data_IF_241022220983
#
_entry.id   IF_241022220983
#
_cell.length_a   1.000
_cell.length_b   1.000
_cell.length_c   1.000
_cell.angle_alpha   90.00
_cell.angle_beta   90.00
_cell.angle_gamma   90.00
#
_symmetry.space_group_name_H-M   'P 1'
#
loop_
_entity.id
_entity.type
_entity.pdbx_description
1 polymer ?
#
# COMPACT_ATOMS: atom_id res chain seq x y z
N UNK A 1 -12.93 26.46 15.16
CA UNK A 1 -11.58 26.22 13.93
C UNK A 1 -10.71 25.45 14.46
N UNK A 2 -10.39 25.60 15.46
CA UNK A 2 -8.85 24.76 15.83
C UNK A 2 -9.02 23.76 15.69
N UNK A 3 -10.27 22.83 15.71
CA UNK A 3 -10.77 21.41 15.51
C UNK A 3 -11.08 21.46 14.16
N UNK A 4 -10.93 22.26 12.93
CA UNK A 4 -11.21 21.71 11.83
C UNK A 4 -9.89 21.86 11.29
N UNK A 5 -8.95 22.53 11.35
CA UNK A 5 -7.45 22.15 11.61
C UNK A 5 -7.11 21.24 11.56
N UNK A 6 -7.06 20.68 13.36
CA UNK A 6 -6.63 19.38 14.15
C UNK A 6 -7.41 18.00 12.92
N UNK A 7 -8.66 18.35 12.62
CA UNK A 7 -9.07 17.45 11.79
C UNK A 7 -8.93 16.93 10.71
N UNK A 8 -8.14 18.14 9.59
CA UNK A 8 -7.37 18.20 8.32
C UNK A 8 -6.33 17.11 8.68
N UNK A 9 -5.13 17.67 9.50
CA UNK A 9 -4.31 16.94 9.92
C UNK A 9 -4.48 16.05 10.26
N UNK A 10 -5.14 14.78 11.20
CA UNK A 10 -5.36 13.82 11.58
C UNK A 10 -5.96 12.76 10.61
N UNK A 11 -6.88 13.61 9.74
CA UNK A 11 -7.30 12.57 8.36
C UNK A 11 -5.46 12.70 7.45
N UNK A 12 -4.88 13.49 7.45
CA UNK A 12 -3.72 13.43 6.31
C UNK A 12 -2.82 12.44 7.07
N UNK A 13 -2.44 12.73 8.39
CA UNK A 13 -1.72 11.57 9.45
C UNK A 13 -2.57 10.33 8.96
N UNK A 14 -3.77 10.56 9.12
CA UNK A 14 -4.21 8.93 8.51
C UNK A 14 -3.83 8.20 7.99
N UNK A 15 -4.30 8.82 6.24
CA UNK A 15 -3.98 8.36 5.00
C UNK A 15 -2.17 8.40 5.24
N UNK A 16 -1.13 8.98 5.83
CA UNK A 16 0.08 8.39 5.63
C UNK A 16 0.14 7.29 6.64
N UNK A 17 -0.23 7.30 7.79
CA UNK A 17 -0.24 5.84 8.50
C UNK A 17 -0.32 4.77 7.55
N UNK A 18 -1.93 4.66 6.47
CA UNK A 18 -1.45 3.74 6.01
C UNK A 18 -0.78 3.26 4.83
N UNK A 19 0.03 4.19 4.49
CA UNK A 19 0.96 3.86 3.51
C UNK A 19 1.89 3.10 4.05
N UNK A 20 2.83 4.17 5.54
CA UNK A 20 3.50 3.57 6.00
C UNK A 20 3.42 2.14 6.60
N UNK A 21 2.08 1.90 7.14
CA UNK A 21 1.67 0.61 7.34
C UNK A 21 2.11 -1.03 6.28
N UNK A 22 1.56 -0.43 5.16
CA UNK A 22 1.93 -1.42 3.88
C UNK A 22 3.08 -1.65 3.57
N UNK A 23 4.06 -0.44 3.86
CA UNK A 23 5.48 -0.41 3.44
C UNK A 23 6.42 -1.91 4.68
N UNK A 24 5.60 -1.41 5.64
CA UNK A 24 5.92 -1.91 7.16
C UNK A 24 6.10 -3.38 7.28
N UNK A 25 4.70 -3.94 6.42
CA UNK A 25 4.35 -5.08 6.02
C UNK A 25 5.36 -6.10 5.40
N UNK A 26 5.71 -5.15 4.16
CA UNK A 26 7.00 -5.81 3.47
C UNK A 26 8.37 -5.80 3.44
N UNK A 27 8.63 -4.64 4.86
CA UNK A 27 10.27 -5.05 5.02
C UNK A 27 10.26 -6.11 6.47
N UNK A 28 9.45 -6.64 6.98
CA UNK A 28 9.06 -7.79 8.09
C UNK A 28 10.58 -8.18 8.37
N UNK A 29 11.55 -8.27 7.00
CA UNK A 29 12.58 -9.26 7.16
C UNK A 29 13.85 -8.31 7.64
N UNK A 30 14.07 -6.97 7.20
CA UNK A 30 15.06 -6.70 7.98
C UNK A 30 14.95 -5.34 8.60
N UNK A 31 15.41 -5.14 9.97
CA UNK A 31 14.75 -4.79 10.62
C UNK A 31 15.33 -3.15 11.04
N UNK A 32 17.05 -3.29 9.46
CA UNK A 32 17.69 -1.96 9.74
C UNK A 32 16.52 -1.19 8.50
N UNK A 33 16.44 -2.14 7.36
CA UNK A 33 15.65 -1.14 6.50
C UNK A 33 14.33 -0.62 7.18
N UNK A 34 13.45 -1.28 7.86
CA UNK A 34 12.44 -0.54 8.53
C UNK A 34 12.49 0.37 9.52
N UNK A 35 14.08 0.53 9.92
CA UNK A 35 14.23 1.61 10.91
C UNK A 35 14.47 2.73 10.17
N UNK A 36 15.23 2.57 9.27
CA UNK A 36 15.67 3.74 8.18
C UNK A 36 14.38 4.47 7.40
N UNK A 37 13.47 3.16 6.98
CA UNK A 37 12.02 3.90 6.68
C UNK A 37 11.57 4.54 7.43
N UNK A 38 10.83 4.70 8.73
CA UNK A 38 10.21 5.09 10.03
C UNK A 38 10.99 6.22 10.03
N UNK A 39 12.73 6.79 9.98
CA UNK A 39 12.84 8.06 10.28
C UNK A 39 12.79 8.73 8.69
N UNK A 40 13.32 8.46 7.88
CA UNK A 40 13.07 8.64 6.39
C UNK A 40 11.42 9.54 6.62
N UNK A 41 10.55 8.53 7.24
CA UNK A 41 8.90 8.93 7.38
C UNK A 41 8.56 9.95 7.61
N UNK A 42 9.30 9.72 9.08
CA UNK A 42 8.76 10.65 10.14
C UNK A 42 9.30 12.15 10.09
N UNK A 43 10.81 12.32 9.60
CA UNK A 43 11.13 13.65 8.92
C UNK A 43 10.42 14.00 7.83
N UNK A 44 9.98 13.54 6.42
CA UNK A 44 9.90 13.73 5.66
C UNK A 44 8.37 14.16 5.75
N UNK A 45 7.27 13.99 7.03
CA UNK A 45 5.95 14.31 6.84
C UNK A 45 6.04 15.43 8.12
N UNK A 46 6.96 15.56 9.20
CA UNK A 46 7.47 16.58 9.79
C UNK A 46 7.29 17.91 9.19
N UNK A 47 7.94 17.97 7.73
CA UNK A 47 7.84 19.37 7.36
C UNK A 47 6.31 19.62 6.82
N UNK A 48 5.63 18.73 5.70
CA UNK A 48 4.04 19.40 5.77
C UNK A 48 3.44 20.12 6.84
N UNK A 49 3.48 18.97 8.05
CA UNK A 49 2.89 19.17 9.25
C UNK A 49 3.20 20.64 9.51
N UNK A 50 4.87 21.13 9.86
CA UNK A 50 5.26 22.45 10.10
C UNK A 50 4.51 23.40 8.72
N UNK A 51 4.12 23.12 8.03
CA UNK A 51 4.39 24.08 7.11
C UNK A 51 3.03 24.47 7.43
N UNK A 52 2.22 23.04 7.46
CA UNK A 52 0.08 23.53 7.30
C UNK A 52 0.32 24.35 8.82
N UNK A 53 0.80 23.85 9.66
CA UNK A 53 0.70 24.81 10.97
C UNK A 53 0.97 26.37 10.83
N UNK A 54 2.13 26.69 10.11
CA UNK A 54 2.77 28.05 10.09
C UNK A 54 1.54 29.09 8.67
N UNK A 55 0.90 28.30 7.95
CA UNK A 55 0.07 28.78 7.13
C UNK A 55 -1.20 29.37 7.39
N UNK A 56 -1.58 27.94 7.96
CA UNK A 56 -3.48 28.12 8.53
C UNK A 56 -3.41 29.17 9.65
N UNK A 57 -2.41 29.20 10.65
CA UNK A 57 -2.16 29.74 11.77
C UNK A 57 -3.07 31.75 11.53
N UNK A 58 -2.21 32.05 10.27
CA UNK A 58 -2.46 33.63 10.24
C UNK A 58 -3.79 33.41 9.67
N UNK A 59 -4.19 32.47 8.36
CA UNK A 59 -5.34 32.50 8.13
C UNK A 59 -6.12 32.52 8.52
N UNK A 60 -6.33 31.67 9.82
CA UNK A 60 -7.57 32.07 10.35
C UNK A 60 -7.97 32.99 10.86
N UNK A 61 -7.01 33.92 11.38
CA UNK A 61 -7.24 34.96 12.06
C UNK A 61 -7.28 36.18 11.36
N UNK A 62 -7.41 36.04 10.27
CA UNK A 62 -7.46 36.81 9.54
C UNK A 62 -8.48 36.98 7.97
N UNK A 63 -9.22 36.15 7.57
CA UNK A 63 -10.06 36.02 6.53
C UNK A 63 -10.80 36.36 6.89
N UNK A 64 -11.28 37.39 6.15
CA UNK A 64 -12.88 37.58 5.91
C UNK A 64 -14.04 37.05 5.86
N UNK A 65 -14.98 36.38 5.96
CA UNK A 65 -15.84 35.73 5.67
C UNK A 65 -16.74 36.05 4.72
N UNK A 66 -16.61 36.14 3.46
CA UNK A 66 -18.02 36.08 2.28
C UNK A 66 -19.16 35.21 2.40
N UNK A 67 -19.77 35.43 2.91
CA UNK A 67 -21.29 35.20 3.07
C UNK A 67 -22.30 35.35 2.02
N UNK A 68 -22.13 34.00 1.07
CA UNK A 68 -22.69 34.10 0.21
C UNK A 68 -24.09 33.64 0.86
N UNK A 69 -25.11 34.73 0.56
CA UNK A 69 -26.50 34.65 1.44
C UNK A 69 -27.30 33.57 0.12
N UNK A 70 -27.00 32.54 0.34
CA UNK A 70 -28.01 31.22 -0.70
C UNK A 70 -29.74 31.37 -0.20
N UNK A 71 -30.13 32.23 -0.18
CA UNK A 71 -31.25 32.32 1.09
C UNK A 71 -31.56 31.72 2.38
N UNK A 72 -31.23 31.33 2.83
CA UNK A 72 -31.28 30.44 3.83
C UNK A 72 -29.74 29.33 4.36
N UNK A 73 -29.02 29.34 3.83
CA UNK A 73 -27.48 28.69 4.06
C UNK A 73 -26.45 29.69 3.79
N UNK A 74 -25.62 29.95 4.68
CA UNK A 74 -24.97 30.95 5.11
C UNK A 74 -23.58 30.01 4.81
N UNK A 75 -22.96 29.93 3.43
CA UNK A 75 -22.06 29.19 2.94
C UNK A 75 -20.74 30.47 3.05
N UNK A 76 -19.78 29.79 4.52
CA UNK A 76 -18.79 30.85 4.46
C UNK A 76 -17.67 30.25 3.29
N UNK A 77 -17.25 30.71 2.36
CA UNK A 77 -16.02 30.04 1.11
C UNK A 77 -14.48 31.24 1.56
N UNK A 78 -13.56 30.19 2.12
CA UNK A 78 -12.50 30.75 2.04
C UNK A 78 -12.20 30.89 1.12
N UNK A 79 -11.79 32.31 0.08
CA UNK A 79 -11.12 32.43 -0.66
C UNK A 79 -9.11 32.30 -0.60
N UNK A 80 -8.22 31.84 0.03
CA UNK A 80 -6.96 31.96 0.14
C UNK A 80 -6.13 31.60 -1.12
N UNK A 81 -5.62 32.42 -1.60
CA UNK A 81 -4.70 32.51 -2.48
C UNK A 81 -3.53 31.69 -2.08
N UNK A 82 -3.60 30.55 -2.33
CA UNK A 82 -2.63 30.28 -1.89
C UNK A 82 -1.30 29.51 -2.88
N UNK A 83 0.12 30.37 -2.46
CA UNK A 83 1.45 30.24 -3.56
C UNK A 83 1.40 29.22 -3.91
N UNK A 84 1.90 28.84 -5.33
CA UNK A 84 2.02 27.81 -5.91
C UNK A 84 3.57 27.16 -6.23
N UNK A 85 4.39 27.60 -4.88
CA UNK A 85 5.39 27.16 -4.19
C UNK A 85 5.10 26.61 -2.92
N UNK A 86 4.66 26.44 -2.00
CA UNK A 86 3.54 26.63 -0.98
C UNK A 86 3.02 24.54 -1.38
N UNK A 87 2.35 25.12 -2.34
CA UNK A 87 1.83 23.50 -3.36
C UNK A 87 2.79 22.36 -3.24
N UNK A 88 4.03 23.12 -4.03
CA UNK A 88 4.75 22.22 -4.37
C UNK A 88 5.78 21.61 -3.16
N UNK A 89 6.05 22.59 -2.27
CA UNK A 89 6.70 22.10 -0.99
C UNK A 89 5.60 21.09 -0.06
N UNK A 90 4.45 21.30 -0.06
CA UNK A 90 3.26 20.23 0.54
C UNK A 90 3.52 18.99 -0.05
N UNK A 91 3.42 18.74 -1.37
CA UNK A 91 3.86 17.50 -1.99
C UNK A 91 4.75 16.98 -2.73
N UNK A 92 5.72 17.63 -2.10
CA UNK A 92 7.11 16.88 -2.78
C UNK A 92 7.44 16.05 -1.17
N UNK A 93 7.50 15.86 -0.13
CA UNK A 93 7.54 14.99 0.71
C UNK A 93 6.97 13.59 0.75
N UNK A 94 5.66 13.25 0.08
CA UNK A 94 5.37 12.20 -0.38
C UNK A 94 5.65 11.16 -1.41
N UNK A 95 6.12 12.09 -2.28
CA UNK A 95 7.01 11.33 -3.52
C UNK A 95 8.28 11.24 -2.95
N UNK A 96 8.81 11.98 -2.21
CA UNK A 96 10.11 11.04 -2.03
C UNK A 96 10.30 10.01 -0.81
N UNK A 97 8.96 10.28 -0.25
CA UNK A 97 8.93 8.87 0.33
C UNK A 97 8.79 7.78 0.06
N UNK A 98 8.15 7.58 -1.09
CA UNK A 98 7.88 6.53 -2.31
C UNK A 98 8.63 5.99 -2.82
N UNK A 99 9.50 7.15 -3.26
CA UNK A 99 10.87 7.29 -4.06
C UNK A 99 11.97 6.38 -3.02
N UNK A 100 12.34 6.54 -1.90
CA UNK A 100 12.65 5.99 -0.92
C UNK A 100 12.57 4.25 -0.29
N UNK A 101 11.07 4.36 -0.58
CA UNK A 101 10.06 2.92 -0.31
C UNK A 101 10.70 2.35 -1.69
N UNK A 102 10.65 2.67 -2.79
CA UNK A 102 10.85 1.79 -3.76
C UNK A 102 12.23 1.54 -3.97
N UNK A 103 13.38 2.62 -3.86
CA UNK A 103 15.32 2.16 -3.66
C UNK A 103 15.20 1.16 -2.48
N UNK A 104 14.40 1.22 -1.16
CA UNK A 104 14.52 0.44 -0.41
C UNK A 104 14.17 -0.86 -0.71
N UNK A 105 12.55 -1.34 -1.38
CA UNK A 105 11.97 -2.31 -1.66
C UNK A 105 13.44 -2.93 -3.14
N UNK A 106 13.98 -2.31 -3.69
CA UNK A 106 14.93 -2.84 -4.88
C UNK A 106 16.16 -3.16 -4.15
N UNK A 107 16.57 -2.62 -2.96
CA UNK A 107 17.89 -2.85 -1.99
C UNK A 107 17.22 -4.14 -1.68
N UNK A 108 16.20 -4.39 -0.52
CA UNK A 108 15.77 -5.39 -0.06
C UNK A 108 15.79 -7.12 -1.19
N UNK A 109 15.27 -6.69 -2.08
CA UNK A 109 15.26 -7.56 -3.14
C UNK A 109 16.41 -8.27 -3.47
N UNK A 110 17.93 -7.03 -3.60
CA UNK A 110 18.64 -7.56 -3.99
C UNK A 110 19.44 -8.35 -2.74
N UNK A 111 19.32 -7.77 -1.67
CA UNK A 111 19.86 -8.66 -0.43
C UNK A 111 19.77 -9.93 -0.14
N UNK A 112 18.57 -10.39 -0.80
CA UNK A 112 18.03 -12.00 -0.22
C UNK A 112 19.06 -12.91 -0.95
N UNK A 113 19.22 -13.84 -0.81
CA UNK A 113 20.57 -14.99 -0.75
C UNK A 113 19.62 -15.93 -1.89
N UNK A 114 20.83 -15.51 -3.54
CA UNK A 114 20.33 -16.47 -4.61
C UNK A 114 20.38 -17.58 -4.62
N UNK A 115 19.27 -18.37 -3.64
CA UNK A 115 19.22 -19.65 -4.01
C UNK A 115 18.80 -20.55 -4.70
N UNK A 116 17.96 -19.95 -5.32
CA UNK A 116 17.05 -20.42 -6.48
C UNK A 116 16.66 -19.83 -7.82
N UNK A 117 16.94 -20.02 -8.50
CA UNK A 117 16.74 -19.36 -10.22
C UNK A 117 15.72 -18.60 -10.39
N UNK A 118 14.78 -18.09 -9.62
CA UNK A 118 13.50 -17.52 -9.82
C UNK A 118 14.39 -16.11 -10.41
N UNK A 119 13.14 -15.87 -11.55
CA UNK A 119 13.29 -14.35 -12.12
C UNK A 119 13.30 -13.46 -10.78
N UNK A 120 13.87 -12.10 -11.13
CA UNK A 120 13.85 -11.19 -9.93
C UNK A 120 12.52 -10.42 -9.98
N UNK A 121 12.70 -9.83 -11.07
CA UNK A 121 11.02 -9.82 -12.13
C UNK A 121 9.87 -10.27 -11.16
N UNK A 122 10.11 -11.64 -11.11
CA UNK A 122 8.80 -12.17 -10.62
C UNK A 122 8.61 -12.54 -9.23
N UNK A 123 9.49 -12.37 -8.65
CA UNK A 123 9.32 -11.77 -7.32
C UNK A 123 9.16 -10.50 -6.38
N UNK A 124 9.30 -9.46 -7.59
CA UNK A 124 9.10 -7.85 -7.12
C UNK A 124 7.93 -8.00 -7.69
N UNK A 125 7.35 -8.33 -8.64
CA UNK A 125 5.55 -8.05 -8.95
C UNK A 125 4.93 -9.05 -7.99
N UNK A 126 5.32 -10.03 -7.55
CA UNK A 126 4.81 -10.44 -6.68
C UNK A 126 4.58 -9.80 -4.94
N UNK A 127 5.58 -9.26 -4.55
CA UNK A 127 5.74 -8.21 -3.67
C UNK A 127 5.09 -6.67 -3.65
N UNK A 128 4.54 -6.61 -5.07
CA UNK A 128 3.97 -5.49 -5.44
C UNK A 128 4.26 -4.35 -5.29
N UNK A 129 5.52 -4.25 -6.21
CA UNK A 129 5.82 -3.19 -6.38
C UNK A 129 5.41 -2.38 -7.58
N UNK A 130 4.80 -3.03 -8.44
CA UNK A 130 3.72 -2.32 -9.03
C UNK A 130 2.85 -1.23 -8.71
N UNK A 131 2.54 -1.51 -7.26
CA UNK A 131 1.29 -1.20 -7.09
C UNK A 131 1.99 0.13 -6.25
N UNK A 132 3.30 0.39 -5.73
CA UNK A 132 3.59 0.98 -5.51
C UNK A 132 4.68 2.32 -6.33
N UNK A 133 5.03 1.59 -7.61
CA UNK A 133 5.32 2.12 -8.55
C UNK A 133 4.01 3.65 -9.35
N UNK A 134 2.88 2.78 -9.34
CA UNK A 134 1.56 3.21 -9.71
C UNK A 134 1.10 4.19 -9.10
N UNK A 135 1.48 4.11 -7.78
CA UNK A 135 1.00 5.25 -6.43
C UNK A 135 2.00 6.71 -7.04
N UNK A 136 3.49 6.08 -6.97
CA UNK A 136 4.26 6.99 -6.67
C UNK A 136 3.98 8.00 -8.49
N UNK A 137 4.17 7.29 -9.55
CA UNK A 137 3.53 7.92 -10.77
C UNK A 137 2.38 9.11 -10.66
N UNK A 138 1.34 8.35 -9.91
CA UNK A 138 0.11 9.04 -9.84
C UNK A 138 0.58 10.83 -8.48
N UNK A 139 1.20 10.24 -7.52
CA UNK A 139 1.54 11.32 -7.19
C UNK A 139 2.26 12.30 -7.62
N UNK A 140 3.06 11.60 -8.38
CA UNK A 140 4.41 12.65 -9.35
C UNK A 140 3.48 13.64 -9.76
N UNK A 141 2.28 13.00 -10.45
CA UNK A 141 1.51 13.93 -11.66
C UNK A 141 0.41 15.59 -11.02
N UNK A 142 0.70 14.93 -9.80
CA UNK A 142 0.15 16.09 -8.69
C UNK A 142 1.27 17.04 -8.70
N UNK A 143 1.97 16.97 -8.74
CA UNK A 143 3.35 17.92 -8.53
C UNK A 143 3.43 18.40 -10.29
N UNK A 144 3.16 17.93 -11.14
CA UNK A 144 3.55 18.43 -12.62
C UNK A 144 2.00 19.60 -12.31
N UNK A 145 0.66 18.91 -11.86
CA UNK A 145 -0.69 19.65 -12.22
C UNK A 145 -0.35 20.60 -11.27
N UNK A 146 0.28 20.66 -9.84
CA UNK A 146 0.27 22.04 -9.20
C UNK A 146 1.17 23.19 -9.67
N UNK A 147 2.04 23.01 -11.15
CA UNK A 147 2.91 23.91 -11.68
C UNK A 147 2.00 24.63 -12.00
N UNK A 148 1.07 24.22 -12.99
CA UNK A 148 -0.02 24.98 -13.73
C UNK A 148 -1.10 24.93 -13.93
N UNK A 149 -1.78 24.51 -12.58
CA UNK A 149 -3.25 24.75 -12.70
C UNK A 149 -4.01 25.31 -11.56
N UNK A 150 -5.06 25.74 -11.33
CA UNK A 150 -5.80 26.55 -10.20
C UNK A 150 -5.64 25.63 -8.75
N UNK A 151 -5.51 26.28 -7.94
CA UNK A 151 -5.23 25.33 -6.82
C UNK A 151 -6.75 24.35 -6.71
N UNK A 152 -7.78 24.43 -6.87
CA UNK A 152 -9.26 23.85 -6.75
C UNK A 152 -8.83 22.57 -7.26
N UNK A 153 -8.83 22.67 -8.89
CA UNK A 153 -8.20 21.54 -9.75
C UNK A 153 -7.22 20.38 -8.94
N UNK A 154 -6.20 21.22 -8.86
CA UNK A 154 -5.07 20.35 -8.17
C UNK A 154 -5.74 19.61 -6.85
N UNK A 155 -6.39 20.16 -5.75
CA UNK A 155 -6.80 20.11 -4.64
C UNK A 155 -7.84 18.46 -4.90
N UNK A 156 -8.94 18.55 -5.91
CA UNK A 156 -9.39 17.90 -6.32
C UNK A 156 -8.64 16.57 -6.53
N UNK A 157 -8.03 17.00 -7.58
CA UNK A 157 -7.06 15.78 -8.09
C UNK A 157 -6.12 14.90 -7.48
N UNK A 158 -5.70 15.69 -6.32
CA UNK A 158 -4.95 15.15 -4.93
C UNK A 158 -6.15 14.12 -4.70
N UNK A 159 -6.95 14.43 -3.88
CA UNK A 159 -7.79 14.23 -3.33
C UNK A 159 -8.46 12.60 -4.06
N UNK A 160 -8.74 12.86 -4.98
CA UNK A 160 -9.15 11.54 -6.36
C UNK A 160 -7.69 10.31 -6.17
N UNK A 161 -6.23 10.97 -6.45
CA UNK A 161 -5.25 9.92 -6.31
C UNK A 161 -4.80 9.37 -4.72
N UNK A 162 -5.04 10.43 -3.85
CA UNK A 162 -5.02 9.88 -2.60
C UNK A 162 -5.90 8.52 -2.50
N UNK A 163 -7.91 9.05 -3.03
CA UNK A 163 -8.36 7.45 -2.98
C UNK A 163 -7.91 6.49 -3.71
N UNK A 164 -7.87 6.58 -5.01
CA UNK A 164 -6.90 5.48 -5.73
C UNK A 164 -5.93 4.70 -4.81
N UNK A 165 -4.98 5.59 -4.33
CA UNK A 165 -3.63 5.37 -3.76
C UNK A 165 -4.04 4.28 -2.19
N UNK A 166 -5.00 4.97 -1.25
CA UNK A 166 -5.92 4.15 -0.51
C UNK A 166 -6.25 2.36 -0.74
N UNK A 167 -6.79 2.99 -2.57
CA UNK A 167 -7.42 1.71 -2.60
C UNK A 167 -6.38 0.42 -3.04
N UNK A 168 -5.77 1.19 -3.28
CA UNK A 168 -4.24 0.28 -4.00
C UNK A 168 -3.73 -0.33 -2.95
N UNK A 169 -3.55 0.51 -1.80
CA UNK A 169 -2.90 -0.05 -0.72
C UNK A 169 -3.84 -1.33 0.55
N UNK A 170 -5.28 -1.09 0.19
CA UNK A 170 -5.99 -1.87 0.86
C UNK A 170 -5.72 -2.92 -0.16
N UNK A 171 -5.65 -3.14 -1.28
CA UNK A 171 -5.88 -4.39 -1.95
C UNK A 171 -4.57 -5.19 -2.21
N UNK A 172 -2.82 -4.17 -1.83
CA UNK A 172 -1.73 -5.06 -1.63
C UNK A 172 -1.65 -5.44 0.01
N UNK A 173 -2.36 -4.47 0.72
CA UNK A 173 -2.19 -5.17 2.32
C UNK A 173 -2.90 -6.34 1.96
N UNK A 174 -4.25 -6.83 1.58
CA UNK A 174 -5.26 -7.95 1.74
C UNK A 174 -4.44 -8.93 0.93
N UNK A 175 -3.69 -8.48 -0.46
CA UNK A 175 -2.91 -9.56 -1.10
C UNK A 175 -1.57 -10.44 -0.09
N UNK A 176 -0.74 -9.43 0.35
CA UNK A 176 -0.06 -9.80 1.25
C UNK A 176 -0.74 -10.25 2.82
N UNK A 177 -1.96 -10.39 3.22
CA UNK A 177 -2.81 -10.97 3.97
C UNK A 177 -2.65 -12.40 3.85
N UNK A 178 -3.10 -12.62 2.42
CA UNK A 178 -3.83 -13.70 1.86
C UNK A 178 -2.67 -14.48 1.72
N UNK A 179 -1.12 -13.97 1.12
CA UNK A 179 -0.25 -15.32 1.62
C UNK A 179 0.27 -15.53 3.03
N UNK A 180 0.56 -14.73 3.64
CA UNK A 180 0.56 -15.47 5.06
C UNK A 180 -0.42 -16.31 6.07
N UNK A 181 -1.39 -16.28 5.45
CA UNK A 181 -2.74 -17.25 5.85
C UNK A 181 -2.40 -18.50 5.00
N UNK A 182 -2.08 -18.53 3.79
CA UNK A 182 -1.79 -19.96 2.78
C UNK A 182 -1.24 -20.42 3.40
N UNK A 183 -0.41 -21.54 4.40
CA UNK A 183 0.80 -22.25 4.89
C UNK A 183 0.46 -23.08 3.46
N UNK A 184 1.59 -23.34 2.53
CA UNK A 184 1.86 -24.63 1.77
C UNK A 184 1.80 -25.63 2.30
N UNK A 185 -0.18 -25.86 2.77
CA UNK A 185 -0.11 -27.48 1.97
C UNK A 185 -0.57 -27.44 0.56
N UNK A 186 -0.17 -28.95 0.20
CA UNK A 186 -0.34 -29.05 -1.07
C UNK A 186 0.05 -28.49 -2.56
N UNK A 187 1.67 -28.70 -2.69
CA UNK A 187 2.14 -29.17 -4.01
C UNK A 187 2.44 -30.47 -4.33
N UNK A 188 2.49 -31.29 -3.29
CA UNK A 188 3.16 -32.98 -3.62
C UNK A 188 2.09 -33.77 -3.25
N UNK A 189 0.20 -33.51 -3.39
CA UNK A 189 -0.57 -34.84 -3.38
C UNK A 189 -1.66 -34.62 -4.25
N UNK A 190 -1.43 -34.11 -5.56
CA UNK A 190 -2.32 -33.96 -6.33
C UNK A 190 -1.90 -34.61 -7.98
N UNK A 191 -0.55 -35.17 -7.50
CA UNK A 191 0.25 -36.19 -9.32
C UNK A 191 0.03 -37.68 -8.77
N UNK A 192 -0.64 -38.28 -8.30
CA UNK A 192 -0.67 -39.90 -8.06
C UNK A 192 -2.15 -39.98 -8.25
N UNK A 193 -2.61 -39.42 -8.80
CA UNK A 193 -3.95 -40.05 -9.32
C UNK A 193 -4.76 -40.34 -11.11
N UNK A 194 -3.66 -40.31 -11.79
CA UNK A 194 -3.56 -40.33 -13.19
C UNK A 194 -2.88 -41.14 -13.79
N UNK A 195 -3.09 -43.11 -13.22
CA UNK A 195 -3.01 -44.19 -14.11
C UNK A 195 -3.24 -45.38 -13.18
N UNK A 196 -4.96 -45.67 -13.41
CA UNK A 196 -5.01 -47.13 -13.15
C UNK A 196 -6.54 -47.48 -13.55
N UNK A 197 -6.22 -46.53 -14.97
CA UNK A 197 -7.14 -47.86 -15.88
C UNK A 197 -6.56 -49.04 -16.24
N UNK A 198 -6.23 -49.98 -15.57
CA UNK A 198 -5.99 -51.56 -16.30
C UNK A 198 -6.52 -52.19 -15.79
N UNK A 199 -7.32 -53.04 -16.78
CA UNK A 199 -8.46 -54.04 -17.02
C UNK A 199 -8.18 -55.40 -16.40
N UNK A 200 -8.81 -55.75 -15.38
CA UNK A 200 -9.07 -57.01 -14.68
C UNK A 200 -10.36 -57.37 -14.59
N UNK A 201 -11.16 -57.84 -15.42
CA UNK A 201 -12.08 -59.03 -16.08
C UNK A 201 -11.74 -60.48 -15.49
N UNK A 202 -11.86 -61.08 -14.54
CA UNK A 202 -11.83 -62.32 -14.54
C UNK A 202 -12.64 -62.89 -12.81
N UNK A 203 -13.82 -63.33 -12.57
CA UNK A 203 -14.32 -63.69 -11.18
C UNK A 203 -13.64 -65.31 -11.65
N UNK A 204 -13.55 -65.38 -10.19
CA UNK A 204 -12.99 -67.28 -9.79
C UNK A 204 -13.56 -67.25 -8.42
N UNK A 205 -14.28 -67.42 -8.22
CA UNK A 205 -14.91 -68.07 -6.47
C UNK A 205 -14.54 -69.51 -6.37
N UNK A 206 -13.92 -69.68 -5.36
CA UNK A 206 -13.55 -71.47 -4.59
C UNK A 206 -12.50 -71.28 -3.36
N UNK A 207 -13.32 -71.53 -2.11
CA UNK A 207 -13.69 -72.58 -1.20
C UNK A 207 -11.99 -73.15 -0.43
N UNK A 208 -12.55 -72.71 0.81
CA UNK A 208 -12.24 -73.58 1.92
C UNK A 208 -11.09 -74.32 1.61
N UNK A 209 -9.71 -74.56 2.32
CA UNK A 209 -9.39 -75.42 3.08
C UNK A 209 -8.50 -74.56 4.39
N UNK A 210 -8.69 -75.26 5.56
CA UNK A 210 -8.01 -75.82 6.49
C UNK A 210 -7.19 -76.76 6.37
N UNK A 211 -6.25 -76.63 7.13
CA UNK A 211 -4.71 -77.55 7.29
C UNK A 211 -4.42 -76.82 8.38
N UNK A 212 -4.06 -77.67 9.64
CA UNK A 212 -3.48 -77.39 10.82
C UNK A 212 -2.00 -77.82 10.17
N UNK A 213 -0.63 -77.42 10.98
CA UNK A 213 0.36 -78.38 10.96
C UNK A 213 1.00 -77.45 11.98
N UNK A 214 1.72 -78.49 12.70
CA UNK A 214 2.48 -78.44 14.36
C UNK A 214 3.95 -77.73 14.07
N UNK A 215 4.60 -77.58 15.28
CA UNK A 215 6.11 -77.21 15.08
C UNK A 215 7.02 -76.42 15.05
N UNK A 216 7.83 -75.73 15.75
CA UNK A 216 8.52 -75.88 16.85
C UNK A 216 8.60 -75.04 18.02
#
# INVERSE_FOLDING_TARGET
MKSIVALVLCIEAVGHCNTLFSVFILCERNAKIKRIMIVVTVVCYSIPCAILIKYLDPTIHNTPFVALDLGTLEVRVCASQVDTKLALALWLPPVFVDVCAIALLLWNAMDRPRTLNVRITELLTQDGIVIIVVGCVLRFSVIVISASANLTSVLVTDLFIEFINAALNTRLFLMLRGRMVTPTCDVNSFDESMDDHQDFAAAVPRSRFVQDEDGE
#
